data_IF_471076646792
#
_entry.id   IF_471076646792
#
_cell.length_a   1.000
_cell.length_b   1.000
_cell.length_c   1.000
_cell.angle_alpha   90.00
_cell.angle_beta   90.00
_cell.angle_gamma   90.00
#
_symmetry.space_group_name_H-M   'P 1'
#
loop_
_entity.id
_entity.type
_entity.pdbx_description
1 polymer ?
#
# COMPACT_ATOMS: atom_id res chain seq x y z
N UNK A 1 -6.34 -43.24 -1.99
CA UNK A 1 -6.44 -42.21 -1.05
C UNK A 1 -5.21 -41.22 -0.95
N UNK A 2 -5.28 -40.11 -1.70
CA UNK A 2 -4.46 -39.09 -1.72
C UNK A 2 -4.36 -38.20 -0.92
N UNK A 3 -3.54 -38.52 0.10
CA UNK A 3 -3.37 -37.76 1.36
C UNK A 3 -3.18 -36.04 1.16
N UNK A 4 -4.45 -35.40 1.79
CA UNK A 4 -4.29 -34.09 1.35
C UNK A 4 -3.34 -33.33 2.30
N UNK A 5 -2.60 -32.54 1.65
CA UNK A 5 -1.04 -31.95 2.25
C UNK A 5 -1.59 -31.54 3.57
N UNK A 6 -0.89 -31.02 4.41
CA UNK A 6 -1.50 -30.65 5.44
C UNK A 6 -1.11 -29.31 5.58
N UNK A 7 -2.48 -28.35 6.52
CA UNK A 7 -2.25 -26.84 6.45
C UNK A 7 -1.14 -26.30 6.93
N UNK A 8 -0.37 -25.76 6.17
CA UNK A 8 0.73 -25.09 6.54
C UNK A 8 0.38 -24.25 7.92
N UNK A 9 0.83 -24.27 8.49
CA UNK A 9 0.42 -23.12 10.07
C UNK A 9 0.60 -21.58 9.53
N UNK A 10 -0.43 -21.27 9.96
CA UNK A 10 -1.08 -19.48 9.44
C UNK A 10 0.43 -18.64 9.73
N UNK A 11 0.54 -18.13 8.59
CA UNK A 11 2.10 -17.41 8.73
C UNK A 11 1.92 -16.35 9.58
N UNK A 12 2.91 -16.85 10.68
CA UNK A 12 3.37 -15.56 11.56
C UNK A 12 3.69 -14.33 11.13
N UNK A 13 3.15 -13.01 11.10
CA UNK A 13 3.21 -11.81 10.61
C UNK A 13 4.70 -11.59 10.82
N UNK A 14 5.70 -11.73 10.34
CA UNK A 14 7.57 -11.07 10.11
C UNK A 14 7.40 -9.96 11.00
N UNK A 15 8.78 -9.93 11.28
CA UNK A 15 9.27 -8.51 11.94
C UNK A 15 9.15 -7.51 10.67
N UNK A 16 9.55 -7.68 9.61
CA UNK A 16 9.27 -7.01 8.49
C UNK A 16 7.96 -6.08 8.46
N UNK A 17 6.98 -7.15 8.51
CA UNK A 17 5.39 -6.87 8.37
C UNK A 17 5.10 -5.81 9.63
N UNK A 18 5.17 -6.40 10.30
CA UNK A 18 5.20 -5.13 11.74
C UNK A 18 5.66 -4.06 11.81
N UNK A 19 7.05 -3.93 10.68
CA UNK A 19 7.16 -2.58 10.92
C UNK A 19 6.43 -1.91 10.01
N UNK A 20 6.24 -2.65 8.90
CA UNK A 20 4.91 -1.61 7.69
C UNK A 20 3.78 -1.42 8.79
N UNK A 21 2.97 -2.56 9.69
CA UNK A 21 2.03 -2.23 10.58
C UNK A 21 1.92 -1.21 11.33
N UNK A 22 3.28 -0.99 11.89
CA UNK A 22 3.78 0.08 12.14
C UNK A 22 3.16 1.81 12.07
N UNK A 23 3.99 1.76 10.30
CA UNK A 23 4.47 2.86 9.69
C UNK A 23 2.63 3.19 9.44
N UNK A 24 1.93 1.99 9.09
CA UNK A 24 0.71 2.62 8.60
C UNK A 24 -0.53 3.11 9.50
N UNK A 25 0.14 2.78 10.77
CA UNK A 25 -0.41 3.04 12.17
C UNK A 25 -0.32 4.22 12.77
N UNK A 26 1.28 4.59 12.68
CA UNK A 26 1.44 5.82 12.67
C UNK A 26 0.66 7.12 11.80
N UNK A 27 1.29 6.75 10.12
CA UNK A 27 0.30 7.75 9.18
C UNK A 27 -0.99 7.70 9.44
N UNK A 28 -2.01 7.02 10.23
CA UNK A 28 -3.51 6.46 10.06
C UNK A 28 -3.41 8.04 11.57
N UNK A 29 -3.14 7.62 12.38
CA UNK A 29 -2.74 8.33 13.53
C UNK A 29 -2.52 10.03 13.14
N UNK A 30 -1.35 10.14 12.39
CA UNK A 30 -1.21 11.78 11.95
C UNK A 30 -2.65 12.01 10.50
N UNK A 31 -3.12 11.44 10.54
CA UNK A 31 -3.86 11.86 9.16
C UNK A 31 -3.53 12.13 7.79
N UNK A 32 -2.64 10.88 7.64
CA UNK A 32 -2.11 11.00 6.19
C UNK A 32 -3.30 10.56 5.42
N UNK A 33 -3.32 11.14 4.26
CA UNK A 33 -4.01 10.62 3.04
C UNK A 33 -3.65 11.05 1.85
N UNK A 34 -3.51 10.10 0.72
CA UNK A 34 -3.18 10.44 -0.74
C UNK A 34 -3.68 9.32 -1.28
N UNK A 35 -3.96 10.38 -2.59
CA UNK A 35 -4.88 9.46 -3.68
C UNK A 35 -3.61 9.36 -4.90
N UNK A 36 -3.30 7.98 -5.11
CA UNK A 36 -2.76 7.44 -6.29
C UNK A 36 -2.65 8.18 -7.58
N UNK A 37 -2.56 8.78 -8.71
CA UNK A 37 -2.77 8.80 -9.54
C UNK A 37 -2.56 7.88 -11.11
N UNK A 38 -3.09 8.21 -11.85
CA UNK A 38 -2.21 6.77 -13.19
C UNK A 38 -0.65 7.42 -13.00
N UNK A 39 -0.03 6.54 -13.91
CA UNK A 39 0.90 6.03 -13.87
C UNK A 39 2.00 7.01 -14.81
N UNK A 40 1.20 7.80 -16.18
CA UNK A 40 1.55 8.62 -17.05
C UNK A 40 1.00 9.76 -16.28
N UNK A 41 0.40 10.43 -15.15
CA UNK A 41 0.21 11.42 -14.53
C UNK A 41 1.19 11.53 -13.99
N UNK A 42 1.98 10.26 -12.74
CA UNK A 42 3.08 10.29 -12.40
C UNK A 42 4.35 10.94 -12.39
N UNK A 43 3.98 10.59 -13.90
CA UNK A 43 5.48 10.15 -14.50
C UNK A 43 6.05 12.12 -15.22
N UNK A 44 4.99 12.51 -14.90
CA UNK A 44 4.73 14.07 -15.69
C UNK A 44 4.60 14.76 -14.20
N UNK A 45 4.70 14.83 -13.69
CA UNK A 45 4.58 15.39 -12.05
C UNK A 45 5.96 15.42 -12.06
N UNK A 46 6.81 14.29 -11.30
CA UNK A 46 7.97 13.60 -10.93
C UNK A 46 8.89 14.65 -11.77
N UNK A 47 8.49 14.28 -13.54
CA UNK A 47 9.62 14.80 -14.46
C UNK A 47 9.63 17.06 -14.14
N UNK A 48 8.68 17.34 -13.21
CA UNK A 48 8.89 18.78 -13.31
C UNK A 48 10.04 18.80 -12.40
N UNK A 49 10.99 19.97 -12.67
CA UNK A 49 12.00 20.88 -11.92
C UNK A 49 11.99 20.79 -10.66
N UNK A 50 10.65 20.81 -9.75
CA UNK A 50 10.63 21.26 -8.59
C UNK A 50 10.32 19.87 -7.98
N UNK A 51 10.03 19.13 -8.57
CA UNK A 51 9.92 18.02 -7.86
C UNK A 51 10.56 16.46 -8.26
N UNK A 52 11.85 17.04 -7.55
CA UNK A 52 13.16 16.32 -7.43
C UNK A 52 13.36 15.93 -6.07
N UNK A 53 13.31 16.27 -5.34
CA UNK A 53 13.73 16.00 -3.58
C UNK A 53 11.97 16.20 -3.10
N UNK A 54 11.93 15.46 -2.17
CA UNK A 54 11.02 15.25 -1.00
C UNK A 54 10.85 16.86 -0.24
N UNK A 55 9.39 17.33 -0.06
CA UNK A 55 9.33 18.56 1.11
C UNK A 55 8.30 18.26 2.36
N UNK A 56 7.80 16.73 2.03
CA UNK A 56 6.94 16.54 2.94
C UNK A 56 6.78 14.94 2.94
N UNK A 57 5.93 14.84 3.57
CA UNK A 57 5.67 12.97 4.15
C UNK A 57 4.77 12.26 2.87
N UNK A 58 4.40 13.06 2.04
CA UNK A 58 3.40 13.04 0.70
C UNK A 58 4.30 12.59 -0.73
N UNK A 59 5.54 13.87 -0.93
CA UNK A 59 6.45 13.40 -1.76
C UNK A 59 7.22 11.76 -1.77
N UNK A 60 7.53 11.62 -0.31
CA UNK A 60 7.93 10.47 0.24
C UNK A 60 7.32 9.27 -0.57
N UNK A 61 6.00 9.22 0.70
CA UNK A 61 5.07 8.07 0.71
C UNK A 61 4.07 8.18 -0.36
N UNK A 62 4.03 9.39 -1.23
CA UNK A 62 2.78 9.28 -2.19
C UNK A 62 3.69 9.23 -3.55
N UNK A 63 4.14 10.19 -3.54
CA UNK A 63 4.91 10.92 -4.68
C UNK A 63 6.30 9.39 -5.49
N UNK A 64 7.21 8.62 -4.26
CA UNK A 64 8.52 8.13 -4.30
C UNK A 64 9.55 9.29 -4.58
N UNK A 65 9.59 10.55 -4.39
CA UNK A 65 10.14 11.50 -4.43
C UNK A 65 11.52 10.92 -3.55
N UNK A 66 12.98 11.12 -3.56
CA UNK A 66 13.86 11.09 -3.01
C UNK A 66 14.22 12.07 -1.88
N UNK A 67 14.68 11.69 -0.89
CA UNK A 67 14.92 12.86 0.34
C UNK A 67 15.55 12.63 1.19
N UNK A 68 15.90 13.64 1.93
CA UNK A 68 17.43 13.72 2.99
C UNK A 68 16.64 12.89 3.86
N UNK A 69 17.41 12.00 5.07
CA UNK A 69 17.08 11.08 6.30
C UNK A 69 16.22 12.20 7.29
N UNK A 70 16.70 13.65 6.92
CA UNK A 70 15.57 14.47 8.66
C UNK A 70 14.58 14.87 8.05
N UNK A 71 14.57 15.13 6.91
CA UNK A 71 13.31 15.00 6.98
C UNK A 71 11.79 14.27 6.91
N UNK A 72 11.98 13.10 7.21
CA UNK A 72 10.77 11.91 8.00
C UNK A 72 11.35 12.02 9.56
N UNK A 73 10.15 11.58 10.14
CA UNK A 73 9.89 11.34 11.78
C UNK A 73 10.76 10.06 11.72
N UNK A 74 11.51 10.45 13.14
CA UNK A 74 12.39 9.39 13.48
C UNK A 74 11.85 7.54 13.09
N UNK A 75 10.17 7.68 13.37
CA UNK A 75 9.97 6.30 14.01
C UNK A 75 9.19 6.09 12.53
N UNK A 76 8.73 6.87 11.22
CA UNK A 76 8.45 6.36 9.92
C UNK A 76 10.07 6.21 9.71
N UNK A 77 11.42 6.72 10.16
CA UNK A 77 12.06 6.05 9.04
C UNK A 77 12.80 4.75 9.35
N UNK A 78 12.41 4.83 11.25
CA UNK A 78 12.84 3.26 11.31
C UNK A 78 12.01 2.52 11.23
N UNK A 79 10.68 2.64 10.78
CA UNK A 79 9.86 1.60 10.42
C UNK A 79 10.24 1.17 8.85
N UNK A 80 10.27 1.94 8.00
CA UNK A 80 10.62 1.66 6.60
C UNK A 80 11.98 1.10 6.61
N UNK A 81 13.50 1.73 7.71
CA UNK A 81 14.46 0.97 7.30
C UNK A 81 14.14 -0.83 8.30
N UNK A 82 13.75 -0.88 9.01
CA UNK A 82 13.55 -1.94 10.03
C UNK A 82 12.80 -3.18 8.45
N UNK A 83 11.77 -2.63 7.68
CA UNK A 83 11.06 -3.28 6.92
C UNK A 83 12.22 -3.85 5.96
N UNK A 84 13.58 -3.33 5.84
CA UNK A 84 14.00 -3.32 4.31
C UNK A 84 13.64 -2.09 3.20
N UNK A 85 12.56 -1.14 3.20
CA UNK A 85 12.38 -0.55 2.16
C UNK A 85 12.75 0.41 1.88
N UNK A 86 13.97 0.73 2.37
CA UNK A 86 14.75 1.90 2.01
C UNK A 86 16.05 1.97 1.11
N UNK A 87 16.18 2.58 -0.12
CA UNK A 87 17.37 2.37 -1.21
C UNK A 87 17.79 3.55 -0.35
N UNK A 88 18.85 3.90 -1.32
CA UNK A 88 19.98 4.88 -1.28
C UNK A 88 19.70 5.79 -2.72
N UNK A 89 20.14 6.56 -2.69
CA UNK A 89 20.30 7.12 -4.15
C UNK A 89 21.11 8.49 -4.13
N UNK A 90 21.86 8.57 -4.65
CA UNK A 90 22.80 9.95 -4.70
C UNK A 90 23.20 10.93 -3.38
N UNK A 91 23.24 9.68 -2.33
CA UNK A 91 23.11 10.87 -0.86
C UNK A 91 22.19 10.95 -0.08
N UNK A 92 20.93 10.73 -0.85
CA UNK A 92 19.09 10.80 -0.74
C UNK A 92 18.91 9.15 -0.24
N UNK A 93 17.54 9.63 0.23
CA UNK A 93 17.30 8.62 0.67
C UNK A 93 15.69 7.84 -0.11
N UNK A 94 15.38 6.95 -1.06
CA UNK A 94 13.98 6.85 -1.25
C UNK A 94 13.71 5.46 -0.58
N UNK A 95 12.17 5.58 -0.43
CA UNK A 95 11.10 4.59 0.22
C UNK A 95 10.50 3.71 -1.07
N UNK A 96 11.53 2.48 -1.22
CA UNK A 96 10.37 1.25 -2.18
C UNK A 96 9.04 0.84 -1.83
N UNK A 97 8.41 1.49 -0.92
CA UNK A 97 7.02 1.58 -1.02
C UNK A 97 6.01 3.09 -0.92
N UNK A 98 4.72 3.07 -1.62
CA UNK A 98 4.21 3.76 -1.31
C UNK A 98 2.90 3.53 -0.24
N UNK A 99 2.39 4.63 0.37
CA UNK A 99 1.21 4.33 1.24
C UNK A 99 -0.21 5.33 0.21
N UNK A 100 -1.24 4.81 0.07
CA UNK A 100 -2.67 5.49 -0.73
C UNK A 100 -3.54 5.57 0.35
N UNK A 101 -4.50 6.16 0.09
CA UNK A 101 -5.76 6.21 0.86
C UNK A 101 -7.63 5.88 -0.12
N UNK A 102 -8.03 4.80 0.43
CA UNK A 102 -9.29 4.69 0.28
C UNK A 102 -10.52 4.04 1.27
N UNK A 103 -11.42 5.07 1.29
CA UNK A 103 -12.58 4.34 2.14
C UNK A 103 -12.22 4.70 3.95
N UNK A 104 -10.93 5.15 3.69
CA UNK A 104 -10.65 5.61 5.55
C UNK A 104 -10.03 4.52 5.76
N UNK A 105 -9.20 3.86 4.85
CA UNK A 105 -7.83 2.61 5.12
C UNK A 105 -6.83 3.15 4.13
N UNK A 106 -5.79 2.42 4.73
CA UNK A 106 -4.12 2.94 4.08
C UNK A 106 -3.74 1.97 3.06
N UNK A 107 -3.52 1.63 2.09
CA UNK A 107 -2.83 0.63 2.02
C UNK A 107 -1.60 0.80 1.23
N UNK A 108 -0.94 -0.19 1.73
CA UNK A 108 0.88 -0.18 1.35
C UNK A 108 0.73 -1.19 -0.02
N UNK A 109 1.72 -0.63 -0.91
CA UNK A 109 1.81 -0.90 -2.19
C UNK A 109 3.40 -0.28 -2.99
N UNK A 110 3.70 -1.29 -3.95
CA UNK A 110 4.86 -1.17 -4.76
C UNK A 110 5.58 0.84 -4.72
N UNK A 111 6.80 1.30 -5.05
CA UNK A 111 6.86 2.81 -4.98
C UNK A 111 6.69 3.05 -6.82
N UNK A 112 6.50 3.95 -7.10
CA UNK A 112 6.85 4.30 -8.61
C UNK A 112 8.37 4.54 -8.78
N UNK A 113 8.85 4.04 -10.01
CA UNK A 113 8.05 3.11 -11.05
C UNK A 113 7.65 1.80 -10.83
N UNK A 114 6.62 1.26 -11.09
CA UNK A 114 6.42 0.14 -10.73
C UNK A 114 6.66 -1.21 -11.79
N UNK A 115 8.15 -1.37 -11.89
CA UNK A 115 8.65 -2.25 -12.95
C UNK A 115 8.95 -3.66 -12.76
N UNK A 116 9.12 -3.90 -11.61
CA UNK A 116 9.65 -5.08 -10.75
C UNK A 116 8.17 -6.26 -11.54
N UNK A 117 8.79 -7.63 -11.79
CA UNK A 117 7.89 -8.38 -11.86
C UNK A 117 6.52 -8.47 -10.52
N UNK A 118 7.43 -8.63 -9.52
CA UNK A 118 6.85 -8.35 -8.00
C UNK A 118 6.19 -7.61 -7.21
N UNK A 119 5.78 -6.70 -8.50
CA UNK A 119 5.29 -4.60 -8.07
C UNK A 119 3.87 -5.41 -7.62
N UNK A 120 3.47 -4.60 -6.59
CA UNK A 120 1.94 -4.42 -5.86
C UNK A 120 1.28 -2.96 -6.22
N UNK A 121 0.45 -3.83 -6.81
CA UNK A 121 -0.69 -2.47 -7.62
C UNK A 121 -1.83 -2.04 -6.73
N UNK A 122 -1.52 -0.82 -7.44
CA UNK A 122 -3.14 0.44 -6.38
C UNK A 122 -2.83 1.20 -7.17
N UNK A 123 -3.96 1.59 -7.27
CA UNK A 123 -4.32 2.77 -8.25
C UNK A 123 -6.11 3.10 -9.09
N UNK A 124 -5.75 4.27 -9.94
CA UNK A 124 -7.10 4.33 -9.97
C UNK A 124 -8.45 2.93 -10.35
N UNK A 125 -7.53 1.92 -10.57
CA UNK A 125 -8.33 0.64 -10.62
C UNK A 125 -8.81 0.50 -9.59
N UNK A 126 -8.35 -0.03 -8.86
CA UNK A 126 -8.50 -0.38 -7.58
C UNK A 126 -9.42 0.72 -6.79
N UNK A 127 -9.77 2.17 -7.18
CA UNK A 127 -10.86 2.71 -6.21
C UNK A 127 -12.20 2.08 -6.40
N UNK A 128 -11.68 1.99 -8.35
CA UNK A 128 -13.00 1.90 -9.38
C UNK A 128 -13.77 0.12 -8.77
N UNK A 129 -12.63 -0.77 -8.55
CA UNK A 129 -12.62 -2.03 -7.73
C UNK A 129 -13.54 -1.74 -6.68
N UNK A 130 -12.84 -0.97 -5.38
CA UNK A 130 -13.36 -0.86 -4.06
C UNK A 130 -14.98 -0.24 -4.25
N UNK A 131 -15.59 0.45 -5.32
CA UNK A 131 -16.68 1.14 -5.22
C UNK A 131 -17.78 -0.13 -5.74
N UNK A 132 -17.14 -0.80 -6.71
CA UNK A 132 -18.05 -2.06 -7.52
C UNK A 132 -17.80 -3.21 -6.35
N UNK A 133 -16.98 -3.75 -5.85
CA UNK A 133 -17.68 -4.71 -4.33
C UNK A 133 -18.37 -4.20 -3.63
N UNK A 134 -18.36 -3.02 -2.91
CA UNK A 134 -19.04 -2.85 -1.95
C UNK A 134 -20.91 -2.38 -2.57
N UNK A 135 -20.86 -1.63 -4.01
CA UNK A 135 -22.23 -2.07 -4.62
C UNK A 135 -22.72 -3.48 -4.70
N UNK A 136 -21.92 -4.29 -5.42
CA UNK A 136 -22.67 -5.50 -5.23
C UNK A 136 -22.88 -6.31 -4.40
N UNK A 137 -22.00 -6.15 -2.99
CA UNK A 137 -22.62 -6.44 -1.85
C UNK A 137 -23.59 -6.31 -0.95
N UNK A 138 -23.91 -4.68 -1.31
CA UNK A 138 -24.84 -4.11 -0.52
C UNK A 138 -26.10 -4.87 -1.12
N UNK A 139 -25.74 -4.78 -2.62
CA UNK A 139 -27.58 -5.12 -3.29
C UNK A 139 -27.55 -7.03 -3.62
N UNK A 140 -26.50 -7.55 -3.17
CA UNK A 140 -26.79 -9.32 -3.11
C UNK A 140 -25.51 -9.57 -2.29
N UNK A 141 -26.21 -9.20 -0.86
CA UNK A 141 -25.56 -9.82 0.56
C UNK A 141 -25.44 -10.84 0.61
N UNK A 142 -24.03 -11.72 0.44
CA UNK A 142 -23.71 -12.87 0.90
C UNK A 142 -24.45 -13.51 1.95
N UNK A 143 -24.33 -15.01 2.11
CA UNK A 143 -25.49 -15.54 2.83
C UNK A 143 -24.35 -15.38 4.35
N UNK A 144 -24.76 -15.47 5.80
CA UNK A 144 -24.36 -15.66 6.92
C UNK A 144 -23.18 -16.64 6.43
N UNK A 145 -21.54 -16.54 6.87
CA UNK A 145 -20.88 -17.66 6.98
C UNK A 145 -19.94 -18.09 5.55
N UNK A 146 -20.99 -17.41 4.69
CA UNK A 146 -19.64 -17.66 2.53
C UNK A 146 -18.23 -17.09 3.48
N UNK A 147 -17.74 -17.32 2.42
CA UNK A 147 -16.27 -17.38 2.09
C UNK A 147 -15.86 -16.59 0.81
N UNK A 148 -15.32 -15.80 0.76
CA UNK A 148 -15.12 -15.08 -0.48
C UNK A 148 -13.45 -14.87 -0.68
N UNK A 149 -13.05 -14.75 -2.11
CA UNK A 149 -11.90 -15.18 -2.66
C UNK A 149 -11.78 -14.04 -3.69
N UNK A 150 -10.28 -13.13 -3.07
CA UNK A 150 -9.67 -12.22 -3.78
C UNK A 150 -8.75 -12.90 -4.81
N UNK A 151 -8.72 -13.10 -5.55
CA UNK A 151 -7.71 -13.27 -7.09
C UNK A 151 -7.36 -12.00 -7.86
N UNK A 152 -5.87 -12.28 -7.11
CA UNK A 152 -5.06 -10.86 -8.14
C UNK A 152 -5.25 -10.05 -7.55
N UNK A 153 -5.09 -10.37 -5.82
CA UNK A 153 -5.72 -8.77 -5.30
C UNK A 153 -4.64 -7.65 -4.67
N UNK A 154 -3.16 -7.39 -5.61
CA UNK A 154 -2.33 -6.99 -5.72
C UNK A 154 -2.64 -5.92 -4.32
N UNK A 155 -2.53 -4.88 -3.64
CA UNK A 155 -2.74 -4.56 -2.47
C UNK A 155 -3.97 -5.07 -1.46
N UNK A 156 -4.21 -5.56 -1.83
CA UNK A 156 -5.86 -6.33 -1.22
C UNK A 156 -7.05 -5.70 -0.94
N UNK A 157 -7.21 -4.95 -2.01
CA UNK A 157 -8.48 -3.75 -2.08
C UNK A 157 -9.15 -4.65 -2.20
N UNK A 158 -9.56 -5.56 -2.75
CA UNK A 158 -11.35 -5.90 -2.41
C UNK A 158 -11.10 -7.08 -1.58
N UNK A 159 -10.51 -7.73 -1.09
CA UNK A 159 -10.36 -8.59 0.12
C UNK A 159 -10.79 -7.99 1.57
N UNK A 160 -9.92 -6.17 1.80
CA UNK A 160 -10.16 -5.56 3.17
C UNK A 160 -11.68 -4.66 2.59
N UNK A 161 -12.06 -4.55 1.59
CA UNK A 161 -13.43 -3.87 1.46
C UNK A 161 -14.03 -4.44 1.53
N UNK A 162 -14.33 -6.14 1.20
CA UNK A 162 -15.84 -6.96 1.47
C UNK A 162 -15.43 -7.47 2.65
N UNK A 163 -14.29 -7.64 3.51
CA UNK A 163 -14.27 -8.07 5.12
C UNK A 163 -14.59 -6.72 5.69
N UNK A 164 -14.67 -5.55 5.04
CA UNK A 164 -15.36 -4.34 6.13
C UNK A 164 -16.48 -4.12 6.15
N UNK A 165 -17.56 -4.77 4.63
CA UNK A 165 -19.09 -4.40 4.46
C UNK A 165 -19.30 -5.45 4.91
N UNK A 166 -19.10 -6.72 4.64
CA UNK A 166 -19.35 -8.52 5.36
C UNK A 166 -19.23 -8.21 7.13
N UNK A 167 -19.13 -7.40 7.67
CA UNK A 167 -19.20 -7.47 9.02
C UNK A 167 -19.78 -7.69 9.66
#
# INVERSE_FOLDING_TARGET
MTKIPERRPEGAVNTADMALLSLLTRLKADGYAFVTPTPATHARIVARSHCKVARDLRDILGWSLPFEPALADPAILGALDAAGMLATDDGLLRSMVRVSSLHGVLYLHSAYPTTAEDAVFFGPDSYRFADLVLTELRSDPPAAGAHIVDIGTGAGVGAIVAARECR
#
